data_IF_924576181852
#
_entry.id   IF_924576181852
#
_cell.length_a   1.000
_cell.length_b   1.000
_cell.length_c   1.000
_cell.angle_alpha   90.00
_cell.angle_beta   90.00
_cell.angle_gamma   90.00
#
_symmetry.space_group_name_H-M   'P 1'
#
loop_
_entity.id
_entity.type
_entity.pdbx_description
1 polymer ?
#
# COMPACT_ATOMS: atom_id res chain seq x y z
N UNK A 1 -3.23 4.11 -26.06
CA UNK A 1 -3.27 3.27 -24.61
C UNK A 1 -3.74 2.23 -24.92
N UNK A 2 -3.37 1.11 -24.53
CA UNK A 2 -4.45 -0.66 -24.97
C UNK A 2 -3.99 -1.55 -23.49
N UNK A 3 -5.00 -1.97 -23.34
CA UNK A 3 -4.87 -2.75 -21.59
C UNK A 3 -5.06 -4.29 -22.22
N UNK A 4 -3.92 -4.79 -21.84
CA UNK A 4 -4.44 -6.33 -22.17
C UNK A 4 -4.16 -7.09 -20.79
N UNK A 5 -5.07 -8.22 -20.33
CA UNK A 5 -4.87 -8.99 -19.17
C UNK A 5 -3.88 -10.00 -19.89
N UNK A 6 -2.79 -10.08 -19.07
CA UNK A 6 -1.75 -11.18 -19.13
C UNK A 6 -1.77 -12.46 -18.58
N UNK A 7 -2.24 -12.34 -17.59
CA UNK A 7 -2.87 -13.43 -16.24
C UNK A 7 -3.71 -12.75 -15.03
N UNK A 8 -3.96 -14.54 -14.50
CA UNK A 8 -4.88 -14.28 -13.53
C UNK A 8 -4.08 -15.28 -12.12
N UNK A 9 -3.49 -14.78 -11.44
CA UNK A 9 -2.88 -16.06 -10.46
C UNK A 9 -4.10 -16.22 -9.62
N UNK A 10 -4.42 -17.52 -8.74
CA UNK A 10 -5.27 -18.06 -8.17
C UNK A 10 -5.00 -18.80 -6.91
N UNK A 11 -4.90 -18.89 -5.99
CA UNK A 11 -4.90 -19.77 -4.69
C UNK A 11 -4.96 -19.35 -2.97
N UNK A 12 -5.23 -17.87 -3.12
CA UNK A 12 -5.79 -17.43 -1.60
C UNK A 12 -7.18 -17.77 -1.62
N UNK A 13 -7.43 -18.22 -0.42
CA UNK A 13 -8.84 -18.97 0.45
C UNK A 13 -9.53 -17.77 0.51
N UNK A 14 -9.00 -16.39 1.03
CA UNK A 14 -9.49 -15.16 1.51
C UNK A 14 -9.31 -13.98 0.79
N UNK A 15 -9.90 -12.99 0.69
CA UNK A 15 -9.57 -11.51 0.65
C UNK A 15 -8.04 -10.91 0.37
N UNK A 16 -7.65 -10.33 -0.55
CA UNK A 16 -5.86 -10.17 -0.18
C UNK A 16 -6.05 -8.60 0.22
N UNK A 17 -4.95 -8.46 0.96
CA UNK A 17 -4.72 -6.88 0.87
C UNK A 17 -3.87 -6.49 0.53
N UNK A 18 -2.43 -7.44 0.98
CA UNK A 18 -1.32 -6.52 -0.02
C UNK A 18 -0.58 -7.44 -0.91
N UNK A 19 -0.01 -6.38 -1.61
CA UNK A 19 1.23 -6.79 -2.44
C UNK A 19 2.29 -6.17 -2.31
N UNK A 20 3.82 -6.76 -2.87
CA UNK A 20 4.95 -6.19 -2.48
C UNK A 20 5.85 -7.11 -3.42
N UNK A 21 6.90 -5.95 -3.87
CA UNK A 21 7.57 -6.18 -5.24
C UNK A 21 8.72 -7.07 -4.09
N UNK A 22 9.60 -7.99 -4.91
CA UNK A 22 10.71 -8.93 -4.67
C UNK A 22 11.68 -8.01 -4.73
N UNK A 23 12.63 -8.79 -4.51
CA UNK A 23 14.47 -8.50 -4.60
C UNK A 23 14.39 -8.54 -5.98
N UNK A 24 13.72 -9.50 -6.36
CA UNK A 24 13.87 -9.72 -7.94
C UNK A 24 13.04 -9.26 -8.93
N UNK A 25 12.66 -8.43 -9.37
CA UNK A 25 11.42 -7.61 -9.92
C UNK A 25 10.22 -8.77 -10.59
N UNK A 26 10.67 -10.00 -11.16
CA UNK A 26 9.80 -10.99 -11.34
C UNK A 26 8.94 -11.93 -10.53
N UNK A 27 9.41 -11.77 -9.08
CA UNK A 27 8.97 -12.28 -7.91
C UNK A 27 7.67 -10.98 -7.43
N UNK A 28 6.63 -11.10 -6.99
CA UNK A 28 5.61 -10.41 -6.35
C UNK A 28 4.95 -11.39 -4.93
N UNK A 29 5.17 -10.35 -3.83
CA UNK A 29 4.40 -11.42 -2.96
C UNK A 29 2.94 -10.82 -2.21
N UNK A 30 2.12 -11.64 -1.77
CA UNK A 30 0.84 -11.00 -1.45
C UNK A 30 0.44 -11.37 0.02
N UNK A 31 -0.44 -10.86 0.62
CA UNK A 31 -0.86 -11.51 1.96
C UNK A 31 -2.33 -11.02 2.01
N UNK A 32 -3.22 -11.84 2.87
CA UNK A 32 -4.25 -11.48 3.08
C UNK A 32 -5.51 -12.02 4.26
N UNK A 33 -6.32 -12.36 3.95
CA UNK A 33 -7.50 -12.62 5.34
C UNK A 33 -7.42 -13.94 5.66
N UNK A 34 -6.49 -15.06 4.64
CA UNK A 34 -6.35 -16.44 4.88
C UNK A 34 -5.00 -16.68 5.92
N UNK A 35 -4.58 -15.46 6.11
CA UNK A 35 -3.17 -15.32 6.89
C UNK A 35 -1.84 -15.88 6.20
N UNK A 36 -2.56 -16.13 4.53
CA UNK A 36 -0.97 -16.71 4.28
C UNK A 36 -0.19 -15.74 3.50
N UNK A 37 1.38 -15.69 3.57
CA UNK A 37 2.30 -14.94 2.28
C UNK A 37 2.56 -15.94 1.74
N UNK A 38 2.06 -15.21 0.16
CA UNK A 38 1.96 -16.03 -1.11
C UNK A 38 2.88 -15.40 -1.51
N UNK A 39 4.41 -16.34 -2.85
CA UNK A 39 5.21 -15.88 -3.65
C UNK A 39 4.35 -16.44 -4.73
N UNK A 40 4.46 -15.66 -5.98
CA UNK A 40 4.53 -15.57 -7.39
C UNK A 40 5.11 -15.22 -8.19
N UNK A 41 5.78 -15.61 -9.20
CA UNK A 41 6.59 -15.55 -10.16
C UNK A 41 5.54 -14.88 -11.54
N UNK A 42 6.31 -13.77 -11.81
CA UNK A 42 5.49 -12.99 -12.89
C UNK A 42 6.23 -13.47 -14.53
N UNK A 43 6.92 -14.48 -14.53
CA UNK A 43 7.68 -15.32 -15.89
C UNK A 43 7.10 -16.75 -16.21
N UNK A 44 6.78 -17.10 -14.96
CA UNK A 44 5.89 -18.54 -14.79
C UNK A 44 4.54 -18.55 -14.58
N UNK A 45 2.98 -18.13 -14.69
CA UNK A 45 1.78 -17.79 -14.42
C UNK A 45 1.58 -19.44 -14.18
N UNK A 46 1.48 -19.46 -12.70
CA UNK A 46 1.37 -21.36 -11.97
C UNK A 46 1.25 -20.83 -10.64
N UNK A 47 0.92 -22.01 -10.05
CA UNK A 47 1.08 -21.90 -8.51
C UNK A 47 1.96 -21.23 -7.97
N UNK A 48 1.23 -20.47 -6.97
CA UNK A 48 1.51 -19.97 -5.75
C UNK A 48 2.33 -20.65 -4.66
N UNK A 49 3.43 -20.10 -4.03
CA UNK A 49 4.42 -21.12 -3.15
C UNK A 49 3.94 -20.16 -1.93
N UNK A 50 3.18 -20.97 -1.42
CA UNK A 50 3.47 -20.14 0.53
C UNK A 50 4.39 -20.03 1.10
N UNK A 51 4.84 -19.18 1.34
CA UNK A 51 5.96 -19.11 2.11
C UNK A 51 5.92 -18.92 3.79
N UNK A 52 4.55 -18.55 4.00
CA UNK A 52 4.19 -18.44 5.44
C UNK A 52 2.50 -18.25 5.81
N UNK A 53 2.20 -19.25 7.20
CA UNK A 53 1.12 -18.90 7.14
C UNK A 53 0.74 -18.58 8.80
N UNK A 54 0.39 -17.05 9.12
CA UNK A 54 0.42 -16.03 10.20
C UNK A 54 -0.99 -16.71 10.60
N UNK A 55 -1.72 -16.70 11.95
CA UNK A 55 -2.73 -16.91 12.02
C UNK A 55 -3.41 -15.24 12.16
N UNK A 56 -4.83 -15.49 11.45
CA UNK A 56 -5.01 -14.00 11.29
C UNK A 56 -5.30 -13.23 10.20
N UNK A 57 -5.80 -11.90 10.09
CA UNK A 57 -5.68 -11.49 8.97
C UNK A 57 -4.43 -10.62 8.72
N UNK A 58 -3.49 -10.47 7.53
CA UNK A 58 -2.37 -9.87 7.45
C UNK A 58 -3.08 -8.87 6.27
N UNK A 59 -2.63 -7.24 7.03
CA UNK A 59 -2.95 -5.72 5.85
C UNK A 59 -2.01 -5.12 5.16
N UNK A 60 -0.62 -5.65 5.92
CA UNK A 60 0.66 -5.37 5.25
C UNK A 60 1.37 -6.17 5.56
N UNK A 61 2.69 -6.25 4.62
CA UNK A 61 3.84 -7.01 4.22
C UNK A 61 4.68 -5.85 3.46
N UNK A 62 5.63 -5.67 4.22
CA UNK A 62 7.04 -5.23 3.38
C UNK A 62 7.90 -6.14 3.59
N UNK A 63 9.13 -6.08 2.40
CA UNK A 63 10.48 -6.25 2.25
C UNK A 63 11.10 -5.71 2.98
N UNK A 64 12.10 -6.16 3.60
CA UNK A 64 13.50 -5.65 4.02
C UNK A 64 14.29 -6.18 2.77
N UNK A 65 14.94 -5.44 1.85
CA UNK A 65 15.29 -5.53 0.35
C UNK A 65 16.84 -6.16 1.10
N UNK A 66 17.47 -5.77 1.76
CA UNK A 66 19.00 -5.84 2.64
C UNK A 66 19.13 -6.77 3.10
N UNK A 67 18.10 -7.68 4.10
CA UNK A 67 18.38 -9.21 4.50
C UNK A 67 17.61 -10.15 3.93
N UNK A 68 16.43 -9.50 3.26
CA UNK A 68 15.68 -10.33 2.09
C UNK A 68 14.68 -11.03 3.35
N UNK A 69 14.13 -10.30 4.85
CA UNK A 69 13.43 -10.51 5.61
C UNK A 69 11.76 -9.66 5.19
N UNK A 70 10.85 -10.47 5.16
CA UNK A 70 9.49 -9.74 5.09
C UNK A 70 8.99 -9.25 6.73
N UNK A 71 8.94 -7.93 6.88
CA UNK A 71 7.68 -7.95 8.11
C UNK A 71 6.63 -7.90 7.61
N UNK A 72 5.90 -9.24 8.41
CA UNK A 72 4.50 -9.46 7.96
C UNK A 72 4.29 -8.62 9.33
N UNK A 73 3.04 -7.74 9.32
CA UNK A 73 1.88 -7.41 10.51
C UNK A 73 1.22 -8.38 10.69
N UNK A 74 0.72 -8.82 11.86
CA UNK A 74 -0.17 -9.16 12.52
C UNK A 74 -1.15 -8.59 13.34
N UNK A 75 -2.56 -8.54 12.59
CA UNK A 75 -3.26 -8.09 13.61
C UNK A 75 -3.64 -8.79 15.13
N UNK A 76 -3.90 -7.23 16.39
CA UNK A 76 -3.73 -7.76 18.06
C UNK A 76 -2.84 -8.21 18.46
N UNK A 77 -1.52 -8.84 17.84
CA UNK A 77 -0.26 -9.58 18.12
C UNK A 77 0.90 -8.66 17.81
N UNK A 78 1.01 -8.52 16.64
CA UNK A 78 2.66 -8.41 16.68
C UNK A 78 3.21 -7.84 15.28
N UNK A 79 4.22 -7.76 14.95
CA UNK A 79 5.43 -7.90 13.63
C UNK A 79 6.26 -9.10 13.73
N UNK A 80 5.84 -9.76 12.63
CA UNK A 80 6.90 -10.81 12.67
C UNK A 80 7.86 -11.46 11.62
N UNK A 81 9.29 -11.09 11.41
CA UNK A 81 10.38 -11.51 10.51
C UNK A 81 10.40 -12.79 10.01
N UNK A 82 9.82 -12.78 8.35
CA UNK A 82 10.00 -14.03 7.97
C UNK A 82 10.97 -14.34 6.72
N UNK A 83 11.81 -14.99 7.17
CA UNK A 83 13.11 -15.12 6.34
C UNK A 83 12.29 -16.05 4.70
N UNK A 84 13.06 -15.21 3.84
CA UNK A 84 12.45 -15.97 1.87
C UNK A 84 13.10 -16.99 2.09
N UNK A 85 14.50 -17.07 1.83
CA UNK A 85 15.23 -18.30 2.02
C UNK A 85 14.69 -19.66 2.36
N UNK A 86 14.57 -19.97 3.57
CA UNK A 86 14.42 -20.93 4.24
C UNK A 86 13.18 -21.07 5.06
N UNK A 87 11.95 -19.92 4.78
CA UNK A 87 10.87 -19.96 5.61
C UNK A 87 10.40 -19.37 6.55
N UNK A 88 11.69 -19.80 7.60
CA UNK A 88 11.64 -19.18 8.82
C UNK A 88 11.59 -18.16 9.66
N UNK A 89 10.70 -18.04 10.40
CA UNK A 89 10.47 -16.92 11.66
C UNK A 89 11.35 -16.74 12.09
N UNK A 90 12.22 -15.47 11.81
CA UNK A 90 13.73 -15.11 12.35
C UNK A 90 13.08 -14.07 13.65
N UNK A 91 12.21 -13.06 13.74
CA UNK A 91 11.94 -12.41 14.93
C UNK A 91 10.50 -12.39 14.97
N UNK A 92 10.01 -12.11 16.28
CA UNK A 92 8.67 -11.70 16.71
C UNK A 92 8.71 -10.64 17.55
N UNK A 93 8.19 -9.15 17.44
CA UNK A 93 7.62 -8.15 18.05
C UNK A 93 6.51 -7.97 18.45
N UNK A 94 6.12 -7.92 19.87
CA UNK A 94 4.79 -7.70 20.09
C UNK A 94 4.52 -6.37 20.28
N UNK A 95 3.10 -5.81 20.02
CA UNK A 95 2.69 -5.02 19.81
C UNK A 95 0.91 -4.66 20.59
N UNK A 96 1.21 -3.26 20.55
CA UNK A 96 -0.25 -3.67 20.83
C UNK A 96 -1.36 -3.72 21.03
N UNK A 97 -2.65 -5.20 21.53
CA UNK A 97 -3.64 -5.71 20.84
C UNK A 97 -4.36 -4.44 19.74
N UNK A 98 -3.77 -4.30 18.87
CA UNK A 98 -4.41 -3.43 17.66
C UNK A 98 -4.53 -3.78 16.18
N UNK A 99 -5.43 -3.15 15.34
CA UNK A 99 -5.03 -3.83 14.10
C UNK A 99 -3.80 -3.09 13.50
N UNK A 100 -2.95 -3.54 13.03
CA UNK A 100 -2.09 -3.26 11.78
C UNK A 100 -2.20 -3.01 10.33
N UNK A 101 -2.17 -1.63 9.87
CA UNK A 101 -2.82 -1.31 8.49
C UNK A 101 -1.17 -0.84 7.53
N UNK A 102 -0.52 -0.76 8.40
CA UNK A 102 0.97 -0.69 7.37
C UNK A 102 1.89 -0.56 8.02
N UNK A 103 3.23 -0.39 7.40
CA UNK A 103 4.40 -0.94 8.13
C UNK A 103 5.15 -0.04 6.52
N UNK A 104 6.17 0.91 7.37
CA UNK A 104 7.06 1.33 6.92
C UNK A 104 8.71 1.72 7.41
N UNK A 105 9.57 1.51 6.30
CA UNK A 105 11.25 1.66 6.56
C UNK A 105 11.29 3.38 6.35
N UNK A 106 12.24 3.71 7.39
CA UNK A 106 12.59 5.22 7.00
C UNK A 106 13.87 5.23 7.81
N UNK A 107 15.31 4.99 6.83
CA UNK A 107 16.25 4.69 7.98
C UNK A 107 16.52 3.41 8.48
N UNK A 108 16.82 3.66 9.92
CA UNK A 108 17.25 2.60 10.45
C UNK A 108 15.96 2.25 11.74
N UNK A 109 14.80 2.75 11.28
CA UNK A 109 13.43 2.73 11.84
C UNK A 109 12.21 2.12 11.03
N UNK A 110 11.47 1.60 11.46
CA UNK A 110 10.14 0.98 10.98
C UNK A 110 9.03 1.48 11.75
N UNK A 111 8.34 2.09 11.12
CA UNK A 111 7.18 3.00 11.68
C UNK A 111 5.64 1.70 11.38
N UNK A 112 5.17 1.87 12.32
CA UNK A 112 4.00 1.04 11.97
C UNK A 112 2.78 1.46 12.61
N UNK A 113 1.67 1.54 11.51
CA UNK A 113 0.26 2.11 11.49
C UNK A 113 -0.72 0.66 12.25
N UNK A 114 -0.98 1.92 13.40
CA UNK A 114 -2.38 1.12 13.82
C UNK A 114 -3.56 2.07 14.27
N UNK A 115 -4.44 0.97 14.35
CA UNK A 115 -5.93 1.59 14.79
C UNK A 115 -5.73 2.50 15.58
N UNK A 116 -6.72 3.61 16.30
CA UNK A 116 -6.86 3.87 17.59
C UNK A 116 -6.06 5.18 17.22
N UNK A 117 -5.25 5.84 16.34
CA UNK A 117 -4.38 6.64 16.09
C UNK A 117 -3.05 6.19 16.60
N UNK A 118 -2.70 5.45 16.86
CA UNK A 118 -1.41 4.93 17.94
C UNK A 118 -0.35 4.63 16.49
N UNK A 119 0.93 5.62 16.49
CA UNK A 119 2.12 4.68 15.60
C UNK A 119 3.00 3.73 16.56
N UNK A 120 3.66 3.27 16.22
CA UNK A 120 4.68 2.16 17.12
C UNK A 120 5.80 3.16 16.09
N UNK A 121 7.16 2.89 16.66
CA UNK A 121 8.09 3.25 15.76
C UNK A 121 9.56 2.13 16.78
N UNK A 122 10.02 1.21 15.68
CA UNK A 122 10.52 0.11 16.12
C UNK A 122 12.31 0.67 15.34
N UNK A 123 12.95 0.80 16.36
CA UNK A 123 14.93 0.28 16.14
C UNK A 123 14.74 -1.04 15.17
N UNK A 124 14.90 -0.32 13.93
CA UNK A 124 15.51 -2.26 13.07
C UNK A 124 16.42 -2.60 13.47
N UNK A 125 17.57 -2.36 14.26
CA UNK A 125 18.59 -3.27 14.52
C UNK A 125 18.26 -3.88 15.61
N UNK A 126 17.85 -3.28 16.69
CA UNK A 126 17.57 -4.01 18.06
C UNK A 126 16.58 -4.64 18.27
N UNK A 127 15.29 -4.39 16.97
CA UNK A 127 13.91 -5.24 17.22
C UNK A 127 13.02 -4.18 18.40
N UNK A 128 13.81 -3.10 19.05
CA UNK A 128 12.89 -3.13 20.11
C UNK A 128 12.15 -1.53 19.26
N UNK A 129 11.09 -1.43 20.37
CA UNK A 129 9.75 -0.21 20.68
C UNK A 129 11.10 0.65 20.63
N UNK A 130 10.62 1.99 20.27
CA UNK A 130 11.46 3.21 20.57
C UNK A 130 10.73 4.37 21.21
N UNK A 131 9.66 3.92 20.64
CA UNK A 131 8.33 5.70 20.57
C UNK A 131 7.14 4.83 20.11
N UNK A 132 5.82 5.26 21.11
CA UNK A 132 4.99 5.32 20.53
C UNK A 132 4.57 6.82 20.52
N UNK A 133 3.45 6.96 19.50
CA UNK A 133 2.93 8.29 19.20
C UNK A 133 1.77 8.09 19.23
N UNK A 134 0.88 8.92 20.02
CA UNK A 134 -0.63 8.89 19.86
C UNK A 134 -1.13 10.33 19.13
N UNK A 135 -1.96 10.14 18.15
CA UNK A 135 -1.86 11.27 17.00
C UNK A 135 -3.75 11.12 16.62
N UNK A 136 -4.41 11.48 17.87
CA UNK A 136 -5.80 11.40 17.48
C UNK A 136 -6.13 10.13 17.75
N UNK A 137 -7.63 10.00 17.88
CA UNK A 137 -8.26 8.90 18.11
C UNK A 137 -8.70 7.86 16.84
N UNK A 138 -8.59 8.29 15.67
CA UNK A 138 -8.54 7.68 14.16
C UNK A 138 -8.09 6.83 13.98
N UNK A 139 -7.85 6.05 13.26
CA UNK A 139 -6.62 4.69 13.01
C UNK A 139 -5.76 5.75 11.77
N UNK A 140 -4.56 5.34 12.09
CA UNK A 140 -3.32 5.52 11.19
C UNK A 140 -4.00 4.80 10.29
N UNK A 141 -3.35 4.98 8.90
CA UNK A 141 -3.81 3.83 7.86
C UNK A 141 -2.76 3.38 6.16
N UNK A 142 -1.70 4.60 6.57
CA UNK A 142 -0.98 4.82 5.19
C UNK A 142 0.00 5.73 5.50
N UNK A 143 1.15 4.79 5.27
CA UNK A 143 2.39 6.35 5.06
C UNK A 143 2.53 6.59 3.45
N UNK A 144 3.52 7.73 3.41
CA UNK A 144 4.11 8.34 2.46
C UNK A 144 5.23 8.45 2.90
N UNK A 145 6.43 8.37 2.62
CA UNK A 145 7.81 9.14 2.62
C UNK A 145 7.69 10.83 1.67
N UNK A 146 8.33 11.37 2.36
CA UNK A 146 7.84 12.84 1.45
C UNK A 146 9.89 13.27 1.68
N UNK A 147 10.75 12.61 0.70
CA UNK A 147 12.07 12.61 0.61
C UNK A 147 12.13 12.31 1.55
N UNK A 148 13.42 12.46 2.22
CA UNK A 148 14.49 11.80 3.31
C UNK A 148 14.00 12.00 4.45
N UNK A 149 13.54 13.08 4.86
CA UNK A 149 13.08 14.01 6.10
C UNK A 149 12.08 13.69 6.86
N UNK A 150 11.31 13.47 6.06
CA UNK A 150 9.66 13.67 6.66
C UNK A 150 8.48 12.56 6.03
N UNK A 151 7.66 11.83 6.93
CA UNK A 151 7.03 10.85 7.15
C UNK A 151 5.78 11.62 6.42
N UNK A 152 4.62 11.61 5.63
CA UNK A 152 3.18 11.79 5.72
C UNK A 152 2.42 10.40 5.94
N UNK A 153 1.32 10.19 6.69
CA UNK A 153 0.48 9.56 8.05
C UNK A 153 -0.89 10.38 7.27
N UNK A 154 -1.55 9.17 6.77
CA UNK A 154 -3.24 9.26 6.31
C UNK A 154 -3.79 8.69 7.48
N UNK A 155 -5.08 9.27 7.41
CA UNK A 155 -6.00 8.77 9.14
C UNK A 155 -7.50 8.37 8.83
N UNK A 156 -7.75 7.70 9.65
CA UNK A 156 -9.17 7.36 8.90
C UNK A 156 -9.98 8.32 9.95
N UNK A 157 -9.55 9.79 10.25
CA UNK A 157 -10.37 11.24 10.27
C UNK A 157 -10.56 12.03 9.12
N UNK A 158 -9.82 11.63 7.75
CA UNK A 158 -9.48 12.24 7.02
C UNK A 158 -8.44 13.41 6.55
N UNK A 159 -7.45 13.52 7.69
CA UNK A 159 -6.68 14.39 8.05
C UNK A 159 -5.30 13.28 6.96
N UNK A 160 -4.43 14.21 7.04
CA UNK A 160 -2.84 13.84 6.37
C UNK A 160 -2.26 15.25 7.48
N UNK A 161 -1.06 13.84 8.21
CA UNK A 161 0.06 14.55 9.26
C UNK A 161 0.94 14.26 8.76
N UNK A 162 1.88 15.38 8.37
CA UNK A 162 3.23 14.96 8.51
C UNK A 162 3.93 15.27 9.92
N UNK A 163 5.06 14.08 10.01
CA UNK A 163 6.30 14.47 11.31
C UNK A 163 7.32 13.64 10.16
N UNK A 164 8.10 14.39 11.29
CA UNK A 164 10.01 14.87 11.76
C UNK A 164 10.40 12.94 11.63
N UNK A 165 12.09 13.42 11.59
CA UNK A 165 12.59 12.27 12.54
C UNK A 165 12.69 12.45 13.93
N UNK A 166 12.54 13.28 14.68
CA UNK A 166 12.48 13.41 15.73
C UNK A 166 11.13 13.34 16.39
N UNK A 167 10.22 12.59 15.62
CA UNK A 167 8.45 12.18 16.05
C UNK A 167 7.97 13.66 16.68
N UNK A 168 8.05 14.65 15.72
CA UNK A 168 7.50 15.88 16.32
C UNK A 168 6.16 15.75 14.75
N UNK A 169 5.33 16.32 15.31
CA UNK A 169 4.21 17.18 14.42
C UNK A 169 4.39 18.51 13.47
N UNK A 170 4.63 18.34 12.12
CA UNK A 170 5.22 19.46 11.78
C UNK A 170 3.59 20.17 10.84
N UNK A 171 2.90 19.31 10.40
CA UNK A 171 1.56 19.95 9.84
C UNK A 171 1.04 19.06 9.40
N UNK A 172 -0.30 19.21 9.81
CA UNK A 172 -1.70 18.85 9.37
C UNK A 172 -2.94 19.20 8.90
N UNK A 173 -3.57 18.65 7.87
CA UNK A 173 -4.65 19.20 7.27
C UNK A 173 -6.05 18.33 7.14
N UNK A 174 -6.75 18.64 6.29
CA UNK A 174 -7.84 18.03 6.60
C UNK A 174 -8.21 17.53 4.96
N UNK A 175 -7.83 16.41 4.21
CA UNK A 175 -7.48 15.79 2.63
C UNK A 175 -8.90 15.37 2.38
N UNK A 176 -9.49 14.34 3.19
CA UNK A 176 -10.38 14.07 2.62
C UNK A 176 -11.68 14.18 3.70
N UNK A 177 -13.18 13.95 3.31
CA UNK A 177 -14.29 13.65 4.07
C UNK A 177 -14.19 12.82 5.03
N UNK A 178 -13.89 11.46 4.60
CA UNK A 178 -13.68 10.21 5.56
C UNK A 178 -11.77 9.88 5.36
N UNK A 179 -11.44 8.71 5.87
CA UNK A 179 -10.31 7.35 5.46
C UNK A 179 -9.68 8.23 4.53
N UNK A 180 -8.73 8.53 4.33
CA UNK A 180 -7.08 8.50 3.88
C UNK A 180 -6.94 7.09 3.44
N UNK A 181 -6.94 6.04 2.71
CA UNK A 181 -6.29 4.82 2.29
C UNK A 181 -4.74 4.92 1.49
N UNK A 182 -4.88 5.50 0.60
CA UNK A 182 -3.63 5.18 0.11
C UNK A 182 -2.73 6.88 0.03
N UNK A 183 -1.49 6.75 -0.10
CA UNK A 183 -1.10 8.25 -0.66
C UNK A 183 0.15 8.20 -1.81
N UNK A 184 0.80 8.60 -3.02
CA UNK A 184 2.23 8.73 -3.32
C UNK A 184 2.46 9.97 -3.29
N UNK A 185 4.46 9.89 -3.19
CA UNK A 185 4.64 11.26 -3.43
C UNK A 185 5.51 11.51 -4.50
N UNK A 186 5.02 12.34 -5.42
CA UNK A 186 6.04 12.95 -6.97
C UNK A 186 6.82 13.70 -6.38
N UNK A 187 8.13 13.53 -6.17
CA UNK A 187 9.68 14.05 -5.91
C UNK A 187 9.57 15.10 -6.80
N UNK A 188 9.61 14.84 -7.88
CA UNK A 188 9.92 15.38 -9.07
C UNK A 188 8.89 17.13 -9.28
N UNK A 189 7.96 16.45 -9.20
CA UNK A 189 6.91 17.63 -8.65
C UNK A 189 6.60 18.44 -7.52
N UNK A 190 7.28 17.79 -6.36
CA UNK A 190 6.68 18.02 -5.28
C UNK A 190 5.52 18.33 -4.48
N UNK A 191 4.47 16.86 -5.29
CA UNK A 191 3.05 16.57 -4.88
C UNK A 191 2.97 15.58 -3.92
N UNK A 192 2.05 15.23 -3.31
CA UNK A 192 1.18 14.39 -2.74
C UNK A 192 -0.02 13.77 -3.88
N UNK A 193 -0.12 12.72 -4.12
CA UNK A 193 -1.77 12.07 -4.11
C UNK A 193 -1.80 11.14 -2.86
N UNK A 194 -3.37 11.75 -3.22
CA UNK A 194 -4.13 11.24 -1.70
C UNK A 194 -5.77 10.64 -2.16
N UNK A 195 -6.09 9.47 -1.95
CA UNK A 195 -7.16 9.33 -1.89
C UNK A 195 -7.96 8.48 -0.64
N UNK A 196 -8.88 8.20 -0.75
CA UNK A 196 -9.75 8.05 0.50
C UNK A 196 -11.01 7.21 0.16
N UNK A 197 -11.78 6.65 0.88
CA UNK A 197 -13.01 6.80 1.36
C UNK A 197 -14.27 7.33 0.39
N UNK A 198 -13.64 8.56 0.47
CA UNK A 198 -14.94 9.74 -0.26
C UNK A 198 -14.90 9.43 -1.47
N UNK A 199 -14.10 8.34 -2.23
CA UNK A 199 -14.00 8.67 -3.76
C UNK A 199 -13.53 9.20 -4.55
N UNK A 200 -12.77 10.14 -3.98
CA UNK A 200 -12.17 11.18 -4.75
C UNK A 200 -10.24 10.68 -4.81
N UNK A 201 -10.00 11.29 -5.59
CA UNK A 201 -8.12 11.28 -6.12
C UNK A 201 -7.97 12.93 -6.11
N UNK A 202 -6.94 12.96 -4.86
CA UNK A 202 -6.66 14.92 -4.99
C UNK A 202 -4.87 14.92 -5.22
N UNK A 203 -4.15 15.87 -5.39
CA UNK A 203 -3.33 16.30 -5.67
C UNK A 203 -3.12 17.64 -4.73
N UNK A 204 -2.09 17.75 -3.93
CA UNK A 204 -1.53 18.63 -3.15
C UNK A 204 -0.04 19.19 -3.64
N UNK A 205 0.08 20.35 -3.62
CA UNK A 205 1.39 21.13 -3.28
C UNK A 205 1.99 21.14 -2.03
N UNK A 206 3.45 20.79 -1.53
CA UNK A 206 3.66 20.68 -0.55
C UNK A 206 4.85 21.64 -0.24
N UNK A 207 4.04 23.10 0.02
CA UNK A 207 5.42 24.30 0.20
C UNK A 207 5.40 24.93 1.35
N UNK A 208 6.68 24.12 2.11
CA UNK A 208 7.38 24.41 3.31
C UNK A 208 6.33 23.86 4.73
N UNK A 209 5.27 24.41 5.24
CA UNK A 209 4.88 24.33 6.27
C UNK A 209 3.02 24.44 6.14
N UNK A 210 2.64 24.37 4.95
CA UNK A 210 1.44 24.26 4.21
C UNK A 210 1.53 23.17 3.03
N UNK A 211 -0.23 22.86 2.68
CA UNK A 211 -0.20 21.86 1.53
C UNK A 211 -1.66 22.61 1.11
N UNK A 212 -1.34 22.58 -0.35
CA UNK A 212 -2.60 23.56 -1.04
C UNK A 212 -3.37 22.12 -1.86
N UNK A 213 -4.36 22.47 -2.39
CA UNK A 213 -4.98 21.06 -2.96
C UNK A 213 -5.01 22.25 -4.18
N UNK A 214 -4.43 21.76 -5.04
CA UNK A 214 -3.99 22.01 -6.61
C UNK A 214 -5.35 21.30 -7.42
N UNK A 215 -5.73 19.93 -6.88
CA UNK A 215 -6.37 19.61 -8.46
C UNK A 215 -7.25 18.39 -7.61
N UNK A 216 -8.87 18.28 -7.53
CA UNK A 216 -9.61 17.01 -7.10
C UNK A 216 -9.95 16.28 -8.35
N UNK A 217 -10.34 15.11 -8.22
CA UNK A 217 -11.58 14.79 -9.14
C UNK A 217 -12.34 13.50 -8.59
N UNK A 218 -13.33 13.21 -8.78
CA UNK A 218 -14.27 12.21 -8.64
C UNK A 218 -14.22 11.10 -9.35
N UNK A 219 -12.95 10.65 -8.76
CA UNK A 219 -12.54 9.35 -9.37
C UNK A 219 -12.94 7.81 -9.66
N UNK A 220 -13.72 7.58 -8.72
CA UNK A 220 -14.56 6.43 -8.36
C UNK A 220 -16.04 6.63 -8.00
N UNK A 221 -17.12 5.60 -8.37
CA UNK A 221 -18.37 5.81 -7.33
C UNK A 221 -18.42 5.36 -5.87
N UNK A 222 -17.57 4.76 -5.52
CA UNK A 222 -17.35 3.75 -3.98
C UNK A 222 -15.48 4.14 -3.43
N UNK A 223 -15.47 4.09 -2.25
CA UNK A 223 -13.99 4.14 -1.91
C UNK A 223 -13.07 3.91 -2.82
N UNK A 224 -11.88 4.22 -2.88
CA UNK A 224 -10.69 3.95 -3.81
C UNK A 224 -9.43 3.47 -2.30
N UNK A 225 -9.20 2.36 -2.42
CA UNK A 225 -8.37 1.55 -1.68
C UNK A 225 -6.97 1.47 -1.86
N UNK A 226 -6.63 1.98 -2.77
CA UNK A 226 -5.00 2.03 -3.48
C UNK A 226 -4.72 3.04 -4.53
N UNK A 227 -3.64 3.68 -4.47
CA UNK A 227 -2.93 4.46 -5.90
C UNK A 227 -1.61 3.85 -6.20
N UNK A 228 -1.32 3.99 -7.17
CA UNK A 228 0.66 3.36 -7.35
C UNK A 228 0.93 3.70 -8.78
N UNK A 229 1.91 4.88 -8.64
CA UNK A 229 2.41 5.44 -10.09
C UNK A 229 3.30 4.46 -11.06
N UNK A 230 3.26 4.45 -12.01
CA UNK A 230 3.81 3.72 -13.21
C UNK A 230 5.66 4.08 -12.96
N UNK A 231 6.17 2.75 -13.51
CA UNK A 231 8.27 3.07 -13.11
C UNK A 231 8.33 4.55 -14.10
N UNK A 232 7.73 4.64 -14.76
CA UNK A 232 8.28 5.82 -15.44
C UNK A 232 7.70 7.17 -15.48
N UNK A 233 6.53 7.39 -14.57
CA UNK A 233 6.21 8.38 -14.15
C UNK A 233 4.84 9.29 -14.96
N UNK A 234 4.95 8.07 -15.71
CA UNK A 234 3.21 8.71 -16.95
C UNK A 234 1.62 8.85 -16.22
N UNK A 235 1.88 7.78 -15.66
CA UNK A 235 0.41 7.36 -15.26
C UNK A 235 0.51 7.49 -14.07
N UNK A 236 -0.68 6.74 -13.13
CA UNK A 236 -1.30 6.26 -11.96
C UNK A 236 -2.63 5.12 -12.38
N UNK A 237 -2.60 4.76 -11.48
CA UNK A 237 -3.31 3.38 -11.31
C UNK A 237 -4.16 3.42 -10.37
N UNK A 238 -5.52 3.49 -10.11
CA UNK A 238 -6.36 3.92 -8.89
C UNK A 238 -7.32 2.25 -8.56
N UNK A 239 -7.16 1.59 -7.32
CA UNK A 239 -7.86 0.33 -7.06
C UNK A 239 -9.14 1.09 -6.33
N UNK A 240 -10.59 0.55 -6.55
CA UNK A 240 -11.78 0.96 -5.90
C UNK A 240 -12.82 -0.64 -5.84
N UNK A 241 -13.30 0.09 -4.35
CA UNK A 241 -14.09 -1.02 -3.85
C UNK A 241 -15.49 -1.15 -5.24
N UNK A 242 -15.58 -0.34 -5.97
CA UNK A 242 -16.51 -0.55 -7.15
C UNK A 242 -16.00 -1.40 -8.42
N UNK A 243 -15.03 -2.43 -8.01
CA UNK A 243 -14.08 -3.04 -8.88
C UNK A 243 -13.51 -2.99 -9.90
N UNK A 244 -13.56 -1.82 -10.01
CA UNK A 244 -12.58 -0.71 -11.40
C UNK A 244 -11.00 -0.45 -10.69
N UNK A 245 -10.40 -0.21 -11.97
CA UNK A 245 -8.88 0.08 -11.64
C UNK A 245 -9.00 1.20 -13.11
N UNK A 246 -8.92 2.22 -12.61
CA UNK A 246 -8.40 3.24 -13.04
C UNK A 246 -7.04 3.70 -13.49
N UNK A 247 -7.03 4.24 -15.07
CA UNK A 247 -5.76 4.52 -15.56
C UNK A 247 -5.09 6.00 -15.78
N UNK A 248 -4.80 6.77 -14.97
CA UNK A 248 -4.86 8.57 -15.38
C UNK A 248 -3.69 8.92 -15.82
N UNK A 249 -3.27 10.14 -16.54
CA UNK A 249 -2.37 10.89 -16.63
C UNK A 249 -1.70 11.61 -15.86
N UNK A 250 -0.46 11.21 -15.43
CA UNK A 250 0.45 11.69 -14.49
C UNK A 250 0.08 13.30 -13.97
N UNK A 251 0.41 13.53 -15.63
CA UNK A 251 0.40 15.12 -16.29
C UNK A 251 -1.05 15.99 -15.48
N UNK A 252 -2.20 15.58 -15.49
CA UNK A 252 -3.02 16.24 -15.54
C UNK A 252 -4.54 15.93 -15.11
N UNK A 253 -4.48 14.38 -14.29
CA UNK A 253 -5.30 13.66 -13.62
C UNK A 253 -6.13 13.27 -14.83
N UNK A 254 -5.90 13.51 -15.99
CA UNK A 254 -7.27 13.40 -17.32
C UNK A 254 -7.23 11.24 -16.88
N UNK A 255 -8.50 10.63 -16.97
CA UNK A 255 -9.09 9.55 -17.13
C UNK A 255 -8.63 9.11 -18.12
N UNK A 256 -7.69 8.02 -18.30
CA UNK A 256 -7.28 7.23 -19.72
C UNK A 256 -8.13 5.94 -20.35
N UNK A 257 -8.13 5.24 -18.68
CA UNK A 257 -8.67 3.79 -18.84
C UNK A 257 -9.59 3.53 -18.20
N UNK A 258 -10.88 2.46 -18.28
CA UNK A 258 -11.36 1.78 -17.24
C UNK A 258 -10.66 0.78 -17.34
N UNK A 259 -10.57 -0.41 -16.02
CA UNK A 259 -10.11 -1.63 -16.11
C UNK A 259 -11.51 -2.58 -15.66
N UNK A 260 -12.34 -3.09 -16.29
CA UNK A 260 -13.51 -3.64 -15.46
C UNK A 260 -14.01 -4.69 -16.01
N UNK A 261 -14.68 -5.84 -15.37
CA UNK A 261 -15.31 -7.29 -15.77
C UNK A 261 -15.55 -7.32 -16.97
N UNK A 262 -16.27 -6.30 -17.54
CA UNK A 262 -17.24 -6.80 -18.59
C UNK A 262 -15.95 -6.78 -20.14
N UNK A 263 -15.33 -5.33 -19.54
CA UNK A 263 -14.35 -5.29 -20.88
C UNK A 263 -13.23 -6.23 -20.96
N UNK A 264 -12.85 -6.80 -19.92
CA UNK A 264 -11.29 -7.25 -19.14
C UNK A 264 -11.68 -8.58 -19.07
N UNK A 265 -12.90 -8.66 -18.88
CA UNK A 265 -12.46 -9.73 -17.26
C UNK A 265 -11.62 -9.84 -15.59
N UNK A 266 -12.13 -8.93 -15.47
CA UNK A 266 -11.07 -7.74 -14.69
C UNK A 266 -11.85 -8.73 -12.88
N UNK A 267 -11.52 -8.05 -11.99
CA UNK A 267 -12.17 -8.59 -10.65
C UNK A 267 -13.30 -8.30 -10.67
N UNK A 268 -14.19 -8.73 -10.22
CA UNK A 268 -15.66 -9.33 -9.30
C UNK A 268 -16.36 -8.65 -8.61
N UNK A 269 -15.23 -8.24 -7.36
CA UNK A 269 -15.34 -8.03 -6.31
C UNK A 269 -14.41 -6.42 -5.81
N UNK A 270 -14.21 -6.32 -4.69
CA UNK A 270 -13.62 -4.83 -4.50
C UNK A 270 -11.99 -4.95 -4.95
N UNK A 271 -11.61 -4.20 -5.75
CA UNK A 271 -9.89 -4.32 -5.81
C UNK A 271 -9.32 -3.21 -4.35
N UNK A 272 -8.61 -4.38 -3.76
CA UNK A 272 -7.79 -3.56 -2.53
C UNK A 272 -6.54 -3.59 -2.78
N UNK A 273 -5.67 -3.47 -3.86
CA UNK A 273 -4.33 -3.32 -3.06
C UNK A 273 -3.90 -3.28 -5.04
N UNK A 274 -2.76 -2.32 -5.21
CA UNK A 274 -2.10 -1.96 -6.49
C UNK A 274 -0.56 -2.51 -6.53
N UNK A 275 0.05 -2.96 -7.34
CA UNK A 275 1.63 -2.95 -7.26
C UNK A 275 1.61 -2.79 -9.26
N UNK A 276 2.71 -2.05 -9.33
CA UNK A 276 3.63 -1.35 -10.29
C UNK A 276 4.42 -2.09 -10.47
N UNK A 277 4.87 -3.20 -10.95
CA UNK A 277 5.85 -3.47 -10.77
C UNK A 277 7.36 -3.33 -11.72
N UNK A 278 8.24 -3.61 -11.90
CA UNK A 278 9.40 -2.94 -12.68
C UNK A 278 10.01 -4.25 -13.44
N UNK A 279 9.39 -4.75 -13.33
CA UNK A 279 8.74 -6.42 -14.13
C UNK A 279 8.33 -5.94 -15.84
N UNK A 280 9.06 -5.71 -16.88
CA UNK A 280 8.08 -5.57 -17.96
C UNK A 280 6.82 -4.50 -18.00
N UNK A 281 7.11 -3.44 -16.36
CA UNK A 281 5.96 -2.56 -15.99
C UNK A 281 4.54 -3.01 -16.34
N UNK A 282 4.70 -4.38 -15.82
CA UNK A 282 3.52 -5.01 -15.47
C UNK A 282 2.44 -4.58 -14.13
N UNK A 283 1.30 -3.54 -14.51
CA UNK A 283 0.31 -3.26 -13.16
C UNK A 283 0.11 -5.06 -12.88
N UNK A 284 0.00 -4.78 -11.43
CA UNK A 284 -0.37 -6.13 -10.63
C UNK A 284 -1.71 -5.61 -9.74
N UNK A 285 -2.69 -6.33 -9.81
CA UNK A 285 -4.30 -6.25 -8.51
C UNK A 285 -4.09 -7.51 -8.22
N UNK A 286 -5.09 -6.87 -6.66
CA UNK A 286 -5.32 -7.80 -5.73
C UNK A 286 -6.65 -7.36 -5.02
N UNK A 287 -7.78 -8.48 -4.74
CA UNK A 287 -9.38 -8.25 -4.59
C UNK A 287 -9.75 -9.12 -3.75
N UNK A 288 -11.04 -9.06 -3.24
CA UNK A 288 -11.47 -9.57 -2.35
C UNK A 288 -11.88 -11.17 -2.96
N UNK A 289 -12.28 -11.05 -4.44
CA UNK A 289 -12.06 -12.39 -5.05
C UNK A 289 -11.86 -13.09 -4.68
N UNK A 290 -10.21 -12.65 -4.12
CA UNK A 290 -8.99 -14.10 -3.85
C UNK A 290 -8.16 -14.17 -5.09
N UNK A 291 -8.01 -13.32 -6.18
CA UNK A 291 -7.64 -13.65 -7.36
C UNK A 291 -6.37 -12.12 -7.22
N UNK A 292 -5.16 -12.49 -7.93
CA UNK A 292 -4.59 -11.39 -8.67
C UNK A 292 -4.49 -11.75 -10.01
N UNK A 293 -4.71 -10.34 -10.66
CA UNK A 293 -4.04 -10.02 -11.84
C UNK A 293 -3.48 -9.09 -12.89
N UNK A 294 -3.00 -9.51 -13.45
CA UNK A 294 -1.59 -8.99 -14.30
C UNK A 294 -2.28 -8.28 -15.52
N UNK A 295 -1.67 -7.37 -15.88
CA UNK A 295 -2.24 -6.13 -16.90
C UNK A 295 -0.90 -5.55 -16.95
N UNK A 296 -0.86 -5.57 -18.51
CA UNK A 296 -0.03 -4.96 -19.91
C UNK A 296 -0.78 -3.43 -20.15
N UNK A 297 0.12 -2.49 -20.26
CA UNK A 297 -0.53 -1.04 -20.35
C UNK A 297 0.41 -0.71 -21.48
N UNK A 298 -0.12 -0.39 -23.01
CA UNK A 298 0.69 -0.13 -24.19
C UNK A 298 0.56 1.50 -24.23
#
# INVERSE_FOLDING_TARGET
>A
MEIQRIDTFSGHKAPIYSLEEGREPHFIYSAGSDGWVVEWNLQKPDVGKVLAHIEGSVYCLKLERSTNIFWVGQNFEGIHGVQISDQNRVFSIAMPKKAIFDICFWGNQVWVAHDHGLISVIDKESLQIIKHIKSGDKSARKFCLLGQDKIAIGFSDGFIRVFNKNFELEHAWLAHELSVFSMIYEESFNYLLSVGRDAKLKRWSLNGEKSYLVQEVAAHIYAIHDVVISPDQQFFATASMDKTIKIWSANDLALLKVIDAPRYGSHKNSVNKLLWSTYQDYLVSASDDKNISIWKIH
#
